data_IF_887309700701
#
_entry.id   IF_887309700701
#
_cell.length_a   1.000
_cell.length_b   1.000
_cell.length_c   1.000
_cell.angle_alpha   90.00
_cell.angle_beta   90.00
_cell.angle_gamma   90.00
#
_symmetry.space_group_name_H-M   'P 1'
#
loop_
_entity.id
_entity.type
_entity.pdbx_description
1 polymer ?
#
# COMPACT_ATOMS: atom_id res chain seq x y z
N UNK A 1 -26.66 -19.78 13.02
CA UNK A 1 -26.55 -18.15 12.41
C UNK A 1 -26.23 -17.09 12.82
N UNK A 2 -25.27 -16.31 12.39
CA UNK A 2 -24.55 -15.49 13.18
C UNK A 2 -23.25 -16.23 14.15
N UNK A 3 -22.25 -16.40 13.38
CA UNK A 3 -21.06 -16.83 14.09
C UNK A 3 -20.14 -15.60 13.44
N UNK A 4 -20.96 -14.79 13.22
CA UNK A 4 -20.29 -14.11 11.69
C UNK A 4 -19.58 -12.44 12.88
N UNK A 5 -19.58 -12.30 14.02
CA UNK A 5 -18.81 -11.34 14.89
C UNK A 5 -18.26 -12.08 16.07
N UNK A 6 -17.37 -13.27 16.22
CA UNK A 6 -16.55 -13.57 17.30
C UNK A 6 -15.48 -12.25 17.69
N UNK A 7 -16.15 -12.25 19.11
CA UNK A 7 -15.46 -10.76 19.21
C UNK A 7 -14.20 -11.66 20.80
N UNK A 8 -12.98 -12.30 20.40
CA UNK A 8 -12.20 -12.69 21.82
C UNK A 8 -12.60 -12.10 22.78
N UNK A 9 -13.25 -12.62 23.82
CA UNK A 9 -12.86 -11.84 25.47
C UNK A 9 -11.83 -11.05 25.73
N UNK A 10 -10.35 -12.01 25.72
CA UNK A 10 -9.17 -11.19 25.96
C UNK A 10 -8.79 -10.82 24.03
N UNK A 11 -8.36 -9.90 24.85
CA UNK A 11 -7.93 -8.36 24.03
C UNK A 11 -6.95 -9.19 23.37
N UNK A 12 -5.91 -10.03 23.57
CA UNK A 12 -4.72 -10.11 23.22
C UNK A 12 -4.78 -10.99 21.86
N UNK A 13 -6.00 -11.50 21.93
CA UNK A 13 -6.30 -12.69 20.35
C UNK A 13 -6.31 -12.08 18.87
N UNK A 14 -6.66 -10.19 19.66
CA UNK A 14 -6.37 -9.24 18.41
C UNK A 14 -4.97 -9.28 17.69
N UNK A 15 -4.19 -9.31 18.74
CA UNK A 15 -2.68 -8.71 17.93
C UNK A 15 -2.37 -9.38 16.84
N UNK A 16 -2.55 -10.52 16.09
CA UNK A 16 -2.10 -11.21 14.96
C UNK A 16 -2.83 -10.33 13.79
N UNK A 17 -4.38 -10.15 14.22
CA UNK A 17 -5.11 -9.25 13.19
C UNK A 17 -4.86 -7.80 13.10
N UNK A 18 -4.01 -7.07 13.90
CA UNK A 18 -3.62 -6.07 14.14
C UNK A 18 -2.09 -5.81 13.45
N UNK A 19 -1.43 -6.84 13.75
CA UNK A 19 0.21 -7.20 12.96
C UNK A 19 -0.18 -7.33 11.18
N UNK A 20 -1.42 -8.20 11.00
CA UNK A 20 -1.19 -8.33 9.53
C UNK A 20 -2.09 -7.31 8.69
N UNK A 21 -3.03 -6.12 9.71
CA UNK A 21 -3.53 -5.29 9.11
C UNK A 21 -2.06 -4.25 8.91
N UNK A 22 -1.08 -3.80 9.59
CA UNK A 22 -0.44 -3.49 10.09
C UNK A 22 0.82 -3.65 8.62
N UNK A 23 1.14 -5.18 8.42
CA UNK A 23 2.07 -5.68 7.46
C UNK A 23 1.48 -5.30 6.08
N UNK A 24 0.21 -5.34 5.49
CA UNK A 24 -0.35 -4.83 4.70
C UNK A 24 -0.88 -3.47 4.32
N UNK A 25 -0.57 -2.64 5.07
CA UNK A 25 -0.58 -0.89 5.29
C UNK A 25 0.51 -0.61 5.03
N UNK A 26 2.05 -0.81 5.81
CA UNK A 26 3.00 -0.91 5.38
C UNK A 26 2.86 -1.30 3.81
N UNK A 27 2.99 -2.60 3.03
CA UNK A 27 2.95 -3.11 1.73
C UNK A 27 2.49 -1.99 1.23
N UNK A 28 1.59 -1.69 1.22
CA UNK A 28 0.56 -0.81 0.27
C UNK A 28 1.16 0.69 0.17
N UNK A 29 1.33 1.28 1.12
CA UNK A 29 2.35 2.68 1.48
C UNK A 29 3.80 2.69 0.60
N UNK A 30 4.44 1.71 0.65
CA UNK A 30 5.86 1.25 0.25
C UNK A 30 5.39 0.85 -1.32
N UNK A 31 4.42 0.08 -1.93
CA UNK A 31 4.11 0.04 -3.11
C UNK A 31 3.99 1.43 -3.37
N UNK A 32 2.58 2.03 -2.98
CA UNK A 32 2.31 3.57 -3.83
C UNK A 32 3.58 4.27 -3.63
N UNK A 33 4.52 4.59 -3.03
CA UNK A 33 5.35 5.42 -2.74
C UNK A 33 6.83 4.71 -4.19
N UNK A 34 6.75 3.46 -4.51
CA UNK A 34 7.77 2.89 -5.39
C UNK A 34 7.01 3.49 -7.10
N UNK A 35 5.33 3.02 -6.97
CA UNK A 35 4.86 3.56 -8.69
C UNK A 35 4.90 5.08 -8.66
N UNK A 36 4.70 5.62 -7.63
CA UNK A 36 4.97 7.58 -7.51
C UNK A 36 6.21 7.82 -7.94
N UNK A 37 7.72 7.27 -7.69
CA UNK A 37 8.83 7.38 -7.96
C UNK A 37 8.96 6.99 -9.16
N UNK A 38 8.94 5.58 -9.76
CA UNK A 38 8.86 5.35 -11.05
C UNK A 38 8.46 6.41 -11.99
N UNK A 39 6.85 6.51 -11.55
CA UNK A 39 6.61 7.25 -12.97
C UNK A 39 6.81 8.86 -12.60
N UNK A 40 7.40 9.30 -11.63
CA UNK A 40 8.06 10.50 -12.04
C UNK A 40 9.42 10.54 -12.98
N UNK A 41 10.22 9.64 -12.43
CA UNK A 41 11.13 9.12 -13.43
C UNK A 41 10.69 9.08 -15.41
N UNK A 42 9.84 8.31 -15.34
CA UNK A 42 9.44 7.92 -16.92
C UNK A 42 8.38 9.71 -17.63
N UNK A 43 8.18 9.82 -16.50
CA UNK A 43 7.79 11.63 -17.24
C UNK A 43 9.06 12.45 -17.02
N UNK A 44 9.79 12.24 -17.11
CA UNK A 44 11.06 12.84 -16.82
C UNK A 44 11.76 12.54 -18.16
N UNK A 45 11.60 11.50 -18.26
CA UNK A 45 12.91 11.10 -19.43
C UNK A 45 11.63 11.29 -20.88
N UNK A 46 10.52 10.99 -20.06
CA UNK A 46 9.89 11.45 -22.14
C UNK A 46 9.45 12.71 -21.89
N UNK A 47 9.80 13.65 -21.03
CA UNK A 47 9.73 15.07 -21.32
C UNK A 47 10.82 15.67 -22.40
N UNK A 48 12.35 15.00 -21.52
CA UNK A 48 13.47 15.27 -21.88
C UNK A 48 13.97 14.35 -23.51
N UNK A 49 13.10 13.27 -24.05
CA UNK A 49 13.15 12.77 -25.06
C UNK A 49 12.34 13.17 -26.21
N UNK A 50 10.95 13.98 -25.91
CA UNK A 50 9.79 14.79 -26.85
C UNK A 50 9.89 15.89 -26.70
N UNK A 51 10.92 16.51 -26.05
CA UNK A 51 10.98 17.99 -25.91
C UNK A 51 10.90 18.90 -27.08
N UNK A 52 11.57 17.87 -28.21
CA UNK A 52 11.89 18.51 -29.40
C UNK A 52 10.47 18.54 -30.35
N UNK A 53 9.71 17.65 -29.81
CA UNK A 53 7.98 17.56 -30.84
C UNK A 53 6.93 18.11 -29.91
N UNK A 54 7.68 19.08 -29.08
CA UNK A 54 6.13 19.66 -28.24
C UNK A 54 6.18 21.41 -28.60
#
# INVERSE_FOLDING_TARGET
MMEFLYFPEDKTEYIPAVIMLLVFMIGAAVAMYFIRRISKKEEKEWKQRYKDLQ
#
